data_IF_504263439769
#
_entry.id   IF_504263439769
#
_cell.length_a   1.000
_cell.length_b   1.000
_cell.length_c   1.000
_cell.angle_alpha   90.00
_cell.angle_beta   90.00
_cell.angle_gamma   90.00
#
_symmetry.space_group_name_H-M   'P 1'
#
loop_
_entity.id
_entity.type
_entity.pdbx_description
1 polymer ?
#
# COMPACT_ATOMS: atom_id res chain seq x y z
N UNK A 1 -14.44 19.48 -6.03
CA UNK A 1 -12.87 18.84 -5.03
C UNK A 1 -13.88 17.69 -3.91
N UNK A 2 -14.61 18.44 -3.48
CA UNK A 2 -15.77 17.74 -2.15
C UNK A 2 -16.21 16.50 -2.68
N UNK A 3 -17.27 16.51 -3.71
CA UNK A 3 -17.61 15.46 -4.46
C UNK A 3 -17.11 14.35 -4.79
N UNK A 4 -15.78 14.35 -5.18
CA UNK A 4 -14.65 13.25 -5.77
C UNK A 4 -14.13 12.83 -4.13
N UNK A 5 -13.42 13.44 -3.57
CA UNK A 5 -13.24 12.85 -2.00
C UNK A 5 -14.61 12.16 -1.30
N UNK A 6 -15.69 12.37 -1.51
CA UNK A 6 -16.56 11.63 -0.64
C UNK A 6 -16.75 10.45 -1.25
N UNK A 7 -17.16 10.23 -3.15
CA UNK A 7 -16.85 9.16 -3.85
C UNK A 7 -15.57 8.35 -3.33
N UNK A 8 -14.84 8.61 -3.32
CA UNK A 8 -13.75 8.45 -2.95
C UNK A 8 -13.70 7.57 -1.62
N UNK A 9 -14.23 8.03 -0.72
CA UNK A 9 -14.76 7.68 0.92
C UNK A 9 -15.13 6.74 0.65
N UNK A 10 -16.69 6.73 0.19
CA UNK A 10 -17.58 5.61 0.45
C UNK A 10 -16.84 4.50 -0.23
N UNK A 11 -16.34 4.44 -1.70
CA UNK A 11 -16.23 3.27 -2.42
C UNK A 11 -14.84 2.84 -1.40
N UNK A 12 -13.68 3.27 -0.45
CA UNK A 12 -12.82 2.68 -0.14
C UNK A 12 -13.82 2.17 1.37
N UNK A 13 -14.52 2.60 2.18
CA UNK A 13 -15.62 2.13 3.42
C UNK A 13 -16.47 0.82 3.01
N UNK A 14 -16.43 0.96 1.50
CA UNK A 14 -17.31 -0.27 1.21
C UNK A 14 -16.39 -1.30 0.62
N UNK A 15 -15.25 -1.21 0.21
CA UNK A 15 -14.15 -1.85 -0.03
C UNK A 15 -13.47 -2.85 1.05
N UNK A 16 -13.09 -1.42 2.47
CA UNK A 16 -12.57 -2.10 3.48
C UNK A 16 -13.67 -2.97 4.69
N UNK A 17 -14.85 -2.92 5.00
CA UNK A 17 -15.87 -3.65 5.45
C UNK A 17 -16.13 -5.25 4.77
N UNK A 18 -15.79 -5.01 3.40
CA UNK A 18 -16.12 -6.47 2.40
C UNK A 18 -15.18 -7.91 2.68
N UNK A 19 -15.53 -8.90 3.04
CA UNK A 19 -14.60 -10.34 2.55
C UNK A 19 -14.87 -10.51 1.44
N UNK A 20 -14.74 -10.14 0.79
CA UNK A 20 -15.09 -10.47 -0.83
C UNK A 20 -13.83 -9.90 -1.73
N UNK A 21 -12.62 -10.60 -1.85
CA UNK A 21 -11.36 -9.58 -2.56
C UNK A 21 -11.64 -9.10 -3.89
N UNK A 22 -12.27 -9.88 -4.86
CA UNK A 22 -13.00 -8.96 -6.26
C UNK A 22 -13.55 -8.04 -6.02
N UNK A 23 -14.54 -7.73 -5.21
CA UNK A 23 -15.30 -6.45 -4.39
C UNK A 23 -14.09 -5.34 -4.12
N UNK A 24 -13.67 -5.73 -3.59
CA UNK A 24 -12.35 -5.19 -2.52
C UNK A 24 -11.76 -4.24 -4.30
N UNK A 25 -11.32 -5.10 -4.91
CA UNK A 25 -10.01 -5.17 -5.99
C UNK A 25 -11.21 -4.02 -7.07
N UNK A 26 -12.73 -4.29 -7.09
CA UNK A 26 -13.48 -3.45 -8.07
C UNK A 26 -13.58 -2.13 -7.82
N UNK A 27 -13.57 -2.04 -6.19
CA UNK A 27 -13.87 -0.85 -5.35
C UNK A 27 -12.84 -0.19 -5.49
N UNK A 28 -11.62 -0.37 -5.36
CA UNK A 28 -10.01 0.35 -5.64
C UNK A 28 -9.82 0.55 -6.71
N UNK A 29 -10.10 -0.21 -7.68
CA UNK A 29 -10.32 0.59 -8.95
C UNK A 29 -10.66 1.76 -9.06
N UNK A 30 -12.27 1.70 -9.16
CA UNK A 30 -13.07 2.82 -9.28
C UNK A 30 -12.48 3.91 -8.37
N UNK A 31 -11.51 3.98 -7.82
CA UNK A 31 -10.86 5.14 -6.77
C UNK A 31 -9.85 5.44 -7.52
N UNK A 32 -9.62 4.76 -8.41
CA UNK A 32 -7.99 5.08 -9.50
C UNK A 32 -6.94 4.18 -8.69
N UNK A 33 -6.87 3.49 -7.97
CA UNK A 33 -6.14 2.61 -7.82
C UNK A 33 -5.81 1.73 -8.80
N UNK A 34 -4.53 1.26 -9.33
CA UNK A 34 -4.13 0.46 -10.49
C UNK A 34 -3.67 -0.89 -9.91
N UNK A 35 -4.86 -1.70 -10.29
CA UNK A 35 -4.50 -3.12 -9.70
C UNK A 35 -4.80 -4.48 -11.05
N UNK A 36 -3.69 -4.98 -11.17
CA UNK A 36 -3.19 -5.95 -12.18
C UNK A 36 -4.26 -7.53 -11.67
N UNK A 37 -3.84 -7.98 -12.52
CA UNK A 37 -4.85 -9.32 -12.92
C UNK A 37 -4.47 -10.84 -11.58
N UNK A 38 -5.36 -11.22 -11.18
CA UNK A 38 -5.18 -12.34 -10.38
C UNK A 38 -3.99 -11.83 -9.02
N UNK A 39 -4.81 -11.06 -8.65
CA UNK A 39 -4.32 -10.42 -7.12
C UNK A 39 -5.14 -10.65 -6.40
N UNK A 40 -4.97 -10.63 -4.86
CA UNK A 40 -6.05 -10.78 -3.88
C UNK A 40 -5.73 -9.57 -2.42
N UNK A 41 -7.24 -9.20 -2.12
CA UNK A 41 -6.89 -8.44 -1.30
C UNK A 41 -7.71 -8.71 0.00
N UNK A 42 -7.10 -8.73 0.96
CA UNK A 42 -8.44 -9.13 2.48
C UNK A 42 -8.87 -7.99 2.63
N UNK A 43 -9.95 -8.47 3.77
CA UNK A 43 -10.58 -7.13 4.24
C UNK A 43 -9.53 -6.14 4.72
N UNK A 44 -9.84 -4.87 5.40
CA UNK A 44 -9.33 -4.14 6.47
C UNK A 44 -8.04 -3.73 5.85
N UNK A 45 -7.75 -3.79 4.15
CA UNK A 45 -6.90 -3.11 4.41
C UNK A 45 -7.24 -1.55 3.74
N UNK A 46 -6.03 -0.46 4.16
CA UNK A 46 -6.26 0.68 4.22
C UNK A 46 -5.29 1.22 2.91
N UNK A 47 -6.00 1.64 1.66
CA UNK A 47 -5.31 1.75 1.10
C UNK A 47 -5.80 3.76 0.53
N UNK A 48 -4.48 4.68 0.74
CA UNK A 48 -4.49 5.83 0.75
C UNK A 48 -5.71 6.51 0.19
N UNK A 49 -6.49 7.42 1.18
CA UNK A 49 -7.54 8.08 0.34
C UNK A 49 -8.07 9.32 -0.45
N UNK A 50 -6.79 9.94 -0.23
CA UNK A 50 -6.52 11.24 -0.84
C UNK A 50 -5.81 11.04 -1.99
N UNK A 51 -4.47 9.82 -2.57
CA UNK A 51 -3.86 9.70 -3.56
C UNK A 51 -3.89 8.31 -4.41
N UNK A 52 -5.10 7.91 -3.90
CA UNK A 52 -5.39 6.28 -4.65
C UNK A 52 -4.79 5.88 -6.12
N UNK A 53 -5.00 7.11 -6.87
CA UNK A 53 -4.56 6.91 -8.17
C UNK A 53 -2.39 6.81 -8.14
N UNK A 54 -1.89 7.15 -7.32
CA UNK A 54 -0.19 7.02 -6.91
C UNK A 54 -0.61 5.32 -6.53
N UNK A 55 -1.15 4.16 -6.38
CA UNK A 55 -0.67 3.30 -6.08
C UNK A 55 -0.64 2.41 -6.75
N UNK A 56 0.15 1.74 -7.57
CA UNK A 56 0.09 0.53 -8.72
C UNK A 56 0.39 -0.54 -8.03
N UNK A 57 -0.44 -1.37 -8.00
CA UNK A 57 -0.76 -3.14 -7.30
C UNK A 57 0.04 -3.62 -8.77
N UNK A 58 0.80 -4.41 -8.66
CA UNK A 58 1.17 -5.30 -10.20
C UNK A 58 -0.06 -6.46 -10.30
N UNK A 59 0.70 -7.27 -11.09
CA UNK A 59 -0.24 -9.23 -11.47
C UNK A 59 0.24 -10.21 -10.22
N UNK A 60 -0.58 -10.67 -9.88
CA UNK A 60 -0.46 -11.95 -8.88
C UNK A 60 -0.45 -11.24 -7.52
N UNK A 61 -0.15 -10.90 -7.19
CA UNK A 61 0.18 -9.23 -5.76
C UNK A 61 -0.74 -10.09 -4.27
N UNK A 62 -0.59 -10.42 -3.37
CA UNK A 62 -1.07 -10.69 -2.20
C UNK A 62 -1.46 -9.53 -1.19
N UNK A 63 -2.15 -9.09 -0.57
CA UNK A 63 -2.03 -7.92 0.49
C UNK A 63 -3.02 -8.20 2.06
N UNK A 64 -2.51 -9.09 2.81
CA UNK A 64 -3.25 -8.97 4.41
C UNK A 64 -3.62 -8.21 4.74
N UNK A 65 -4.58 -8.75 5.36
CA UNK A 65 -5.85 -8.15 5.98
C UNK A 65 -4.76 -7.19 7.41
N UNK A 66 -5.88 -5.96 7.38
CA UNK A 66 -5.13 -4.79 8.38
C UNK A 66 -4.12 -3.82 7.76
N UNK A 67 -3.12 -4.15 6.71
CA UNK A 67 -2.50 -4.02 6.01
C UNK A 67 -2.92 -1.98 5.48
N UNK A 68 -1.53 -1.24 5.30
CA UNK A 68 -1.76 0.18 5.51
C UNK A 68 -0.65 0.66 4.57
N UNK A 69 -1.37 0.86 2.81
CA UNK A 69 -0.60 1.57 2.17
C UNK A 69 -0.73 2.96 1.64
N UNK A 70 0.41 4.02 1.68
CA UNK A 70 0.12 5.48 2.08
C UNK A 70 0.93 5.81 0.92
N UNK A 71 0.52 6.88 -0.15
CA UNK A 71 0.98 7.49 -0.93
C UNK A 71 1.33 8.99 -0.68
N UNK A 72 1.29 9.28 0.43
CA UNK A 72 1.25 10.73 0.99
C UNK A 72 1.76 10.65 2.87
N UNK A 73 2.53 11.65 2.89
CA UNK A 73 2.59 12.11 4.68
C UNK A 73 1.92 13.33 4.44
N UNK A 74 0.89 13.72 5.57
CA UNK A 74 0.52 15.19 5.53
C UNK A 74 1.68 15.62 6.69
N UNK A 75 1.49 17.22 6.54
CA UNK A 75 2.52 18.19 6.82
C UNK A 75 2.52 18.36 8.51
N UNK A 76 2.94 18.33 9.62
CA UNK A 76 2.57 18.29 10.78
C UNK A 76 1.84 19.93 11.27
N UNK A 77 1.11 20.14 12.36
CA UNK A 77 0.81 21.44 12.46
C UNK A 77 1.40 21.86 13.43
N UNK A 78 2.73 21.64 13.53
CA UNK A 78 4.06 22.50 13.84
C UNK A 78 4.28 23.48 12.89
N UNK A 79 4.48 24.70 13.10
CA UNK A 79 5.05 25.79 12.38
C UNK A 79 6.84 25.08 11.89
N UNK A 80 7.50 25.12 13.24
CA UNK A 80 8.96 24.71 12.97
C UNK A 80 9.03 23.37 12.30
N UNK A 81 8.61 22.29 12.56
CA UNK A 81 8.30 20.82 12.03
C UNK A 81 8.34 20.79 10.47
N UNK A 82 7.24 21.83 10.16
CA UNK A 82 7.16 21.93 8.48
C UNK A 82 7.97 22.33 7.89
N UNK A 83 8.95 22.90 8.32
CA UNK A 83 10.20 23.36 7.84
C UNK A 83 11.19 22.16 7.58
N UNK A 84 11.53 21.18 8.44
CA UNK A 84 12.64 19.94 8.68
C UNK A 84 11.53 18.61 7.83
N UNK A 85 10.21 18.54 8.24
CA UNK A 85 8.93 17.63 7.50
C UNK A 85 8.26 17.73 6.34
N UNK A 86 8.12 18.66 5.56
CA UNK A 86 7.26 18.86 4.64
C UNK A 86 6.37 17.63 4.20
N UNK A 87 5.23 18.28 3.65
CA UNK A 87 4.38 17.02 3.15
C UNK A 87 5.16 16.57 1.89
N UNK A 88 5.20 15.11 1.78
CA UNK A 88 5.58 14.07 0.89
C UNK A 88 4.21 13.14 -0.09
N UNK A 89 4.53 13.11 -1.12
CA UNK A 89 3.66 12.50 -1.74
C UNK A 89 4.39 12.02 -3.01
N UNK A 90 4.39 10.96 -2.98
CA UNK A 90 5.27 9.92 -3.91
C UNK A 90 3.95 8.72 -4.19
N UNK A 91 4.53 7.95 -5.41
CA UNK A 91 4.01 6.80 -5.76
C UNK A 91 4.59 5.63 -5.06
N UNK A 92 3.52 4.39 -4.64
CA UNK A 92 3.58 3.63 -3.95
C UNK A 92 3.32 2.22 -5.51
N UNK A 93 4.49 1.34 -5.54
CA UNK A 93 5.04 0.35 -6.26
C UNK A 93 4.72 -1.13 -5.88
N UNK A 94 3.42 -1.72 -6.20
CA UNK A 94 4.12 -3.07 -5.59
C UNK A 94 3.82 -3.88 -6.68
N UNK A 95 5.41 -4.72 -6.62
CA UNK A 95 5.53 -5.34 -7.82
C UNK A 95 5.29 -7.00 -8.29
N UNK A 96 4.97 -7.22 -9.64
CA UNK A 96 4.18 -8.28 -9.35
C UNK A 96 4.74 -10.03 -8.53
N UNK A 97 3.91 -10.66 -8.37
CA UNK A 97 4.24 -11.56 -7.39
C UNK A 97 4.50 -11.24 -6.15
N UNK A 98 4.69 -10.24 -5.86
CA UNK A 98 4.93 -10.11 -4.42
C UNK A 98 4.06 -10.17 -3.30
N UNK A 99 4.14 -10.37 -2.12
CA UNK A 99 2.91 -11.15 -1.01
C UNK A 99 3.51 -9.87 0.19
N UNK A 100 2.47 -9.18 0.59
CA UNK A 100 2.38 -8.10 1.93
C UNK A 100 1.52 -8.82 3.15
N UNK A 101 2.32 -9.65 3.85
CA UNK A 101 1.50 -10.24 5.00
C UNK A 101 0.34 -9.00 5.50
N UNK A 102 0.17 -9.73 7.20
CA UNK A 102 -1.32 -9.28 7.69
C UNK A 102 -0.30 -7.49 8.36
N UNK A 103 -0.94 -6.64 8.74
CA UNK A 103 -0.40 -5.78 9.49
C UNK A 103 0.39 -4.88 9.15
N UNK A 104 1.20 -4.87 7.50
CA UNK A 104 1.92 -4.32 7.31
C UNK A 104 1.86 -3.15 6.81
N UNK A 105 2.88 -1.81 6.85
CA UNK A 105 2.62 -0.37 6.31
C UNK A 105 4.02 0.19 5.81
N UNK A 106 3.26 0.45 4.36
CA UNK A 106 4.17 0.89 3.34
C UNK A 106 3.89 2.43 2.78
N UNK A 107 4.87 2.70 3.01
CA UNK A 107 5.18 4.37 3.10
C UNK A 107 5.24 5.25 1.80
N UNK A 108 5.03 6.17 1.91
CA UNK A 108 4.79 7.20 -0.14
C UNK A 108 6.49 6.69 -0.14
N UNK A 109 6.40 6.81 -1.27
CA UNK A 109 7.44 6.32 -2.48
C UNK A 109 8.54 5.36 -2.77
N UNK A 110 7.70 4.19 -1.35
CA UNK A 110 8.25 2.61 -1.64
C UNK A 110 8.25 2.02 -2.47
N UNK A 111 8.80 1.21 -3.67
CA UNK A 111 8.60 0.21 -4.55
C UNK A 111 9.14 -1.24 -3.83
N UNK A 112 8.02 -2.07 -3.60
CA UNK A 112 8.27 -3.28 -3.49
C UNK A 112 8.44 -4.11 -4.72
N UNK A 113 9.60 -4.62 -4.84
CA UNK A 113 10.35 -6.08 -5.84
C UNK A 113 9.55 -6.94 -6.13
N UNK A 114 9.98 -7.33 -7.06
CA UNK A 114 9.39 -8.39 -7.83
C UNK A 114 9.42 -9.72 -6.75
N UNK A 115 8.08 -10.72 -6.48
CA UNK A 115 8.26 -12.01 -6.06
C UNK A 115 9.10 -11.83 -4.91
N UNK A 116 8.68 -10.53 -4.11
CA UNK A 116 9.32 -10.43 -2.61
C UNK A 116 8.44 -10.51 -1.57
N UNK A 117 8.87 -11.01 -0.20
CA UNK A 117 7.68 -11.01 0.63
C UNK A 117 8.03 -10.16 2.02
N UNK A 118 7.26 -9.05 2.07
CA UNK A 118 6.79 -8.16 3.58
C UNK A 118 6.36 -9.19 4.81
N UNK A 119 7.23 -9.33 5.96
CA UNK A 119 6.69 -10.31 6.85
C UNK A 119 5.53 -9.18 7.70
N UNK A 120 4.50 -9.57 8.43
CA UNK A 120 3.89 -9.61 8.95
C UNK A 120 4.02 -8.28 9.94
N UNK A 121 3.32 -7.32 9.96
CA UNK A 121 3.85 -6.19 11.06
C UNK A 121 5.02 -5.40 10.89
N UNK A 122 5.48 -5.75 9.52
CA UNK A 122 6.42 -4.74 9.35
C UNK A 122 6.36 -3.36 9.01
N UNK A 123 6.65 -1.99 8.73
CA UNK A 123 7.13 -0.93 8.46
C UNK A 123 8.09 -0.89 6.97
N UNK A 124 7.59 -0.60 6.22
CA UNK A 124 8.29 -0.38 4.94
C UNK A 124 8.54 1.13 4.47
N UNK A 125 9.76 1.67 4.97
CA UNK A 125 10.00 2.85 4.44
C UNK A 125 11.37 3.58 3.18
N UNK A 126 11.90 2.39 2.41
CA UNK A 126 12.83 1.95 1.83
C UNK A 126 12.38 1.24 0.79
N UNK A 127 12.57 0.82 -0.11
CA UNK A 127 12.34 -0.21 -1.76
C UNK A 127 13.03 -0.95 -0.96
N UNK A 128 12.32 -2.19 -1.30
CA UNK A 128 12.74 -3.52 -1.48
C UNK A 128 12.99 -4.27 -2.83
N UNK A 129 14.52 -4.77 -2.61
CA UNK A 129 14.41 -5.68 -3.79
C UNK A 129 14.20 -6.69 -4.00
N UNK A 130 14.16 -6.99 -5.85
CA UNK A 130 13.31 -8.51 -5.95
C UNK A 130 13.94 -9.31 -5.56
N UNK A 131 12.82 -10.66 -5.33
CA UNK A 131 13.32 -12.20 -4.57
C UNK A 131 13.67 -11.72 -3.09
N UNK A 132 12.90 -11.07 -2.30
CA UNK A 132 13.79 -10.83 -1.07
C UNK A 132 12.13 -11.11 0.07
N UNK A 133 12.73 -11.71 1.07
CA UNK A 133 12.25 -11.57 2.56
C UNK A 133 12.57 -10.28 3.10
N UNK A 134 11.20 -9.70 3.65
CA UNK A 134 12.13 -8.50 4.56
C UNK A 134 11.13 -8.63 5.65
N UNK A 135 11.54 -8.19 7.16
CA UNK A 135 10.76 -8.31 8.13
C UNK A 135 11.17 -7.27 9.36
N UNK A 136 10.41 -6.54 10.25
CA UNK A 136 10.47 -5.88 11.18
C UNK A 136 10.00 -4.22 10.93
N UNK A 137 10.43 -3.49 12.07
CA UNK A 137 10.08 -1.84 11.90
C UNK A 137 11.29 -1.13 12.30
N UNK A 138 11.88 -0.62 11.50
CA UNK A 138 11.96 -0.59 9.80
C UNK A 138 12.46 -1.74 9.83
N UNK A 139 11.35 -2.40 8.05
CA UNK A 139 11.75 -3.45 7.54
C UNK A 139 13.25 -3.50 7.26
N UNK A 140 13.58 -4.85 7.16
CA UNK A 140 15.43 -5.14 6.47
C UNK A 140 15.12 -6.43 5.96
N UNK A 141 15.85 -6.26 4.94
CA UNK A 141 16.01 -7.54 4.20
C UNK A 141 16.81 -8.79 4.74
N UNK A 142 15.87 -9.69 5.09
CA UNK A 142 16.18 -10.83 6.08
C UNK A 142 16.55 -12.42 5.03
N UNK A 143 16.62 -11.94 3.91
CA UNK A 143 16.81 -13.48 3.37
C UNK A 143 16.62 -12.92 1.50
N UNK A 144 17.31 -13.49 0.99
CA UNK A 144 17.55 -13.86 -0.91
C UNK A 144 16.44 -14.75 -0.69
N UNK A 145 15.62 -14.94 -1.82
CA UNK A 145 14.74 -16.38 -2.42
C UNK A 145 16.15 -16.52 -3.75
N UNK A 146 15.98 -17.64 -3.81
CA UNK A 146 16.66 -18.43 -4.55
C UNK A 146 15.38 -18.41 -6.21
N UNK A 147 16.00 -18.54 -7.26
CA UNK A 147 15.12 -18.43 -8.21
C UNK A 147 15.45 -18.61 -9.39
#
# INVERSE_FOLDING_TARGET
LKCKFIKTWILHSLAYFTPLSSFIIKMQRARGVKIGKFCHISPYVLIDLVYPQLIKIEDNVTIGNNSMIFAHVNPTASVELKKIFPRKIAPVIIKKGSVIFPGCIITAGVTIGEHSMVGAGSVVGEDIPDYCVVLGNPARVVKKIDH
#
